data_IF_304609896640
#
_entry.id   IF_304609896640
#
_cell.length_a   1.000
_cell.length_b   1.000
_cell.length_c   1.000
_cell.angle_alpha   90.00
_cell.angle_beta   90.00
_cell.angle_gamma   90.00
#
_symmetry.space_group_name_H-M   'P 1'
#
loop_
_entity.id
_entity.type
_entity.pdbx_description
1 polymer ?
#
# COMPACT_ATOMS: atom_id res chain seq x y z
N UNK A 1 -7.64 -23.75 -6.69
CA UNK A 1 -8.63 -22.99 -5.94
C UNK A 1 -10.32 -23.32 -5.97
N UNK A 2 -10.60 -22.94 -4.71
CA UNK A 2 -11.83 -23.39 -4.65
C UNK A 2 -13.09 -22.20 -5.77
N UNK A 3 -14.43 -22.41 -5.65
CA UNK A 3 -15.14 -21.48 -6.35
C UNK A 3 -15.18 -19.84 -5.34
N UNK A 4 -15.74 -19.95 -3.83
CA UNK A 4 -15.31 -19.44 -3.07
C UNK A 4 -14.47 -18.47 -3.41
N UNK A 5 -13.38 -18.88 -3.21
CA UNK A 5 -11.81 -17.78 -3.32
C UNK A 5 -11.86 -17.14 -4.79
N UNK A 6 -12.13 -17.59 -5.81
CA UNK A 6 -12.28 -16.62 -7.20
C UNK A 6 -13.39 -15.96 -7.24
N UNK A 7 -14.09 -16.15 -6.11
CA UNK A 7 -15.56 -15.16 -6.16
C UNK A 7 -15.11 -14.05 -5.05
N UNK A 8 -14.46 -14.48 -4.12
CA UNK A 8 -14.14 -13.50 -2.80
C UNK A 8 -13.03 -12.27 -4.02
N UNK A 9 -11.95 -12.96 -4.72
CA UNK A 9 -10.85 -11.92 -5.70
C UNK A 9 -11.49 -11.44 -6.37
N UNK A 10 -12.49 -11.64 -7.44
CA UNK A 10 -13.49 -10.62 -8.30
C UNK A 10 -14.49 -9.96 -7.34
N UNK A 11 -14.78 -10.00 -6.41
CA UNK A 11 -15.50 -8.74 -5.43
C UNK A 11 -14.66 -8.05 -5.47
N UNK A 12 -13.82 -8.06 -5.12
CA UNK A 12 -12.57 -7.30 -4.52
C UNK A 12 -11.83 -6.65 -5.47
N UNK A 13 -11.66 -6.71 -6.80
CA UNK A 13 -11.92 -6.09 -8.01
C UNK A 13 -12.58 -5.27 -8.23
N UNK A 14 -14.21 -5.17 -7.85
CA UNK A 14 -15.07 -4.41 -8.09
C UNK A 14 -15.78 -3.62 -6.62
N UNK A 15 -15.85 -2.51 -6.49
CA UNK A 15 -16.09 -1.26 -5.47
C UNK A 15 -17.79 -1.72 -5.26
N UNK A 16 -18.47 -1.89 -6.25
CA UNK A 16 -19.71 -1.59 -6.19
C UNK A 16 -20.38 -3.31 -5.56
N UNK A 17 -19.46 -4.32 -5.84
CA UNK A 17 -19.78 -5.39 -5.03
C UNK A 17 -18.75 -5.48 -3.57
N UNK A 18 -17.77 -5.24 -3.48
CA UNK A 18 -17.23 -4.74 -1.97
C UNK A 18 -17.96 -4.51 -1.26
N UNK A 19 -19.13 -3.07 -1.40
CA UNK A 19 -19.89 -2.39 -0.88
C UNK A 19 -20.96 -3.34 -0.37
N UNK A 20 -21.39 -4.22 -1.27
CA UNK A 20 -22.55 -5.29 -1.07
C UNK A 20 -22.30 -6.26 -0.09
N UNK A 21 -21.05 -6.85 -0.14
CA UNK A 21 -20.08 -7.75 0.54
C UNK A 21 -20.04 -7.00 2.18
N UNK A 22 -19.69 -6.05 2.07
CA UNK A 22 -19.55 -4.98 3.41
C UNK A 22 -21.23 -5.04 4.36
N UNK A 23 -22.28 -4.55 3.55
CA UNK A 23 -23.10 -4.39 3.75
C UNK A 23 -24.05 -6.10 4.12
N UNK A 24 -23.58 -7.24 3.54
CA UNK A 24 -24.41 -8.58 3.63
C UNK A 24 -23.28 -9.20 5.24
N UNK A 25 -21.86 -8.24 5.20
CA UNK A 25 -21.40 -8.57 6.78
C UNK A 25 -21.98 -8.28 7.91
N UNK A 26 -22.62 -6.83 7.66
CA UNK A 26 -22.86 -5.80 8.80
C UNK A 26 -23.86 -7.09 9.14
N UNK A 27 -24.92 -7.88 8.29
CA UNK A 27 -26.60 -8.56 8.89
C UNK A 27 -26.06 -9.55 9.48
N UNK A 28 -24.67 -10.23 9.47
CA UNK A 28 -24.78 -11.12 10.38
C UNK A 28 -24.51 -11.18 11.61
N UNK A 29 -24.60 -12.78 12.24
CA UNK A 29 -24.20 -12.64 13.65
C UNK A 29 -22.59 -12.55 14.01
N UNK A 30 -22.50 -12.23 15.35
CA UNK A 30 -20.73 -12.23 15.61
C UNK A 30 -20.50 -13.37 15.31
N UNK A 31 -20.91 -15.11 15.62
CA UNK A 31 -20.40 -16.04 14.99
C UNK A 31 -19.60 -16.20 13.41
N UNK A 32 -20.91 -15.62 13.19
CA UNK A 32 -20.66 -15.58 11.17
C UNK A 32 -19.87 -14.61 10.98
N UNK A 33 -19.80 -13.47 10.89
CA UNK A 33 -19.13 -12.62 11.12
C UNK A 33 -17.32 -12.62 11.30
N UNK A 34 -17.30 -13.51 12.50
CA UNK A 34 -15.82 -14.14 12.92
C UNK A 34 -15.26 -15.47 11.78
N UNK A 35 -15.85 -16.01 11.26
CA UNK A 35 -16.00 -17.21 10.18
C UNK A 35 -15.66 -16.78 8.85
N UNK A 36 -16.55 -15.16 8.43
CA UNK A 36 -16.28 -14.81 7.07
C UNK A 36 -14.88 -14.03 7.32
N UNK A 37 -14.59 -13.47 8.39
CA UNK A 37 -13.37 -12.58 8.49
C UNK A 37 -12.35 -13.93 8.50
N UNK A 38 -12.53 -15.13 8.75
CA UNK A 38 -11.45 -15.81 8.91
C UNK A 38 -11.02 -16.58 7.54
N UNK A 39 -12.71 -16.87 6.90
CA UNK A 39 -12.76 -17.32 5.28
C UNK A 39 -12.05 -16.58 4.50
N UNK A 40 -12.11 -15.17 4.68
CA UNK A 40 -11.68 -14.30 3.18
C UNK A 40 -9.60 -14.04 3.70
N UNK A 41 -9.60 -14.61 4.75
CA UNK A 41 -8.25 -14.12 4.81
C UNK A 41 -7.53 -15.79 4.58
N UNK A 42 -8.19 -16.75 4.52
CA UNK A 42 -7.76 -18.12 4.10
C UNK A 42 -7.57 -17.86 2.03
N UNK A 43 -8.71 -17.87 1.90
CA UNK A 43 -9.53 -18.21 0.34
C UNK A 43 -8.72 -17.15 -0.37
N UNK A 44 -8.62 -15.77 0.08
CA UNK A 44 -8.63 -14.38 -0.97
C UNK A 44 -7.17 -14.04 -1.15
N UNK A 45 -6.30 -14.41 -2.40
CA UNK A 45 -4.94 -13.85 -2.65
C UNK A 45 -4.61 -12.38 -1.68
N UNK A 46 -5.65 -11.70 -2.02
CA UNK A 46 -5.44 -10.40 -0.87
C UNK A 46 -6.14 -10.18 -0.21
N UNK A 47 -6.33 -10.79 1.32
CA UNK A 47 -7.76 -10.19 2.01
C UNK A 47 -7.67 -8.47 2.54
N UNK A 48 -6.89 -8.18 2.12
CA UNK A 48 -6.76 -6.27 2.75
C UNK A 48 -8.28 -6.02 2.63
N UNK A 49 -8.27 -5.92 1.42
CA UNK A 49 -9.58 -4.98 1.14
C UNK A 49 -10.77 -5.21 1.76
N UNK A 50 -11.35 -6.64 1.53
CA UNK A 50 -12.34 -7.13 2.56
C UNK A 50 -12.38 -7.12 3.71
N UNK A 51 -11.01 -7.05 4.13
CA UNK A 51 -10.89 -6.78 5.59
C UNK A 51 -11.50 -5.38 6.51
N UNK A 52 -11.10 -4.35 5.38
CA UNK A 52 -11.27 -3.01 6.15
C UNK A 52 -12.50 -2.55 5.64
N UNK A 53 -13.30 -3.05 4.52
CA UNK A 53 -14.55 -3.15 4.42
C UNK A 53 -15.24 -3.37 5.51
N UNK A 54 -14.71 -4.53 6.22
CA UNK A 54 -15.57 -5.61 6.91
C UNK A 54 -15.30 -4.40 8.08
N UNK A 55 -14.11 -4.01 8.52
CA UNK A 55 -13.84 -2.88 9.65
C UNK A 55 -14.44 -1.50 9.55
N UNK A 56 -14.71 -1.57 8.38
CA UNK A 56 -15.33 0.09 7.93
C UNK A 56 -17.29 -0.09 8.70
N UNK A 57 -17.75 -1.32 8.43
CA UNK A 57 -19.00 -1.32 9.13
C UNK A 57 -19.24 -2.12 10.33
N UNK A 58 -18.05 -2.38 11.04
CA UNK A 58 -17.85 -3.04 12.00
C UNK A 58 -18.33 -2.38 13.34
N UNK A 59 -19.37 -2.54 14.35
CA UNK A 59 -20.36 -1.53 15.48
C UNK A 59 -19.35 -2.54 16.18
N UNK A 60 -18.73 -3.57 16.52
CA UNK A 60 -18.49 -4.36 17.52
C UNK A 60 -17.15 -3.93 18.14
N UNK A 61 -16.63 -3.00 19.48
CA UNK A 61 -15.32 -2.76 19.46
C UNK A 61 -14.43 -4.34 19.67
N UNK A 62 -14.72 -5.32 20.15
CA UNK A 62 -13.89 -6.41 19.64
C UNK A 62 -13.60 -6.79 18.51
N UNK A 63 -14.61 -6.66 17.94
CA UNK A 63 -14.41 -7.06 16.63
C UNK A 63 -13.75 -6.63 15.89
N UNK A 64 -13.95 -5.02 15.94
CA UNK A 64 -13.26 -4.04 15.24
C UNK A 64 -11.60 -3.98 15.41
N UNK A 65 -11.57 -4.24 17.28
CA UNK A 65 -9.98 -4.70 17.53
C UNK A 65 -9.18 -5.77 16.59
N UNK A 66 -9.96 -7.20 16.60
CA UNK A 66 -9.38 -7.95 16.10
C UNK A 66 -9.31 -7.89 14.55
N UNK A 67 -10.18 -7.20 13.57
CA UNK A 67 -10.25 -7.22 12.22
C UNK A 67 -8.68 -6.04 12.08
N UNK A 68 -8.73 -5.18 12.50
CA UNK A 68 -7.30 -4.22 12.01
C UNK A 68 -6.41 -4.89 13.11
N UNK A 69 -6.26 -5.89 14.04
CA UNK A 69 -5.05 -6.97 14.11
C UNK A 69 -4.92 -7.35 12.91
N UNK A 70 -5.94 -8.35 12.69
CA UNK A 70 -5.91 -9.34 11.28
C UNK A 70 -4.95 -8.39 10.29
N UNK A 71 -5.99 -7.00 9.77
CA UNK A 71 -5.16 -6.15 8.79
C UNK A 71 -3.62 -6.13 8.98
N UNK A 72 -3.32 -5.47 10.31
CA UNK A 72 -1.89 -4.91 10.58
C UNK A 72 -1.14 -6.50 10.34
N UNK A 73 -1.68 -7.76 10.39
CA UNK A 73 -0.77 -9.11 10.30
C UNK A 73 -0.44 -9.84 8.59
N UNK A 74 -1.99 -9.31 7.68
CA UNK A 74 -2.26 -10.03 7.02
C UNK A 74 -2.12 -9.40 6.17
N UNK A 75 -2.37 -7.55 5.80
CA UNK A 75 -2.66 -6.94 5.03
C UNK A 75 -1.14 -6.45 4.30
N UNK A 76 -1.75 -6.52 2.93
CA UNK A 76 -0.93 -6.33 1.78
C UNK A 76 -0.47 -4.66 2.03
N UNK A 77 0.73 -3.99 1.78
CA UNK A 77 0.98 -2.75 2.10
C UNK A 77 1.21 -2.57 0.20
N UNK A 78 -0.28 -1.58 0.54
CA UNK A 78 -0.53 -0.74 -0.96
C UNK A 78 0.85 0.08 -1.50
N UNK A 79 0.79 -0.34 -2.74
CA UNK A 79 2.47 0.72 -2.87
C UNK A 79 2.05 1.37 -4.42
N UNK A 80 2.47 2.97 -4.27
CA UNK A 80 2.06 3.24 -5.61
C UNK A 80 3.43 3.99 -5.80
N UNK A 81 4.03 4.06 -7.65
CA UNK A 81 4.86 5.06 -7.31
C UNK A 81 4.53 6.43 -8.41
N UNK A 82 5.20 7.28 -8.15
CA UNK A 82 5.10 8.43 -9.49
C UNK A 82 6.25 8.60 -9.89
N UNK A 83 6.56 9.20 -10.90
CA UNK A 83 8.23 9.88 -11.63
C UNK A 83 7.34 11.19 -12.33
N UNK A 84 8.83 11.84 -12.43
CA UNK A 84 8.36 13.25 -12.95
C UNK A 84 10.11 13.51 -13.68
N UNK A 85 10.22 13.91 -14.44
CA UNK A 85 11.83 14.59 -15.17
C UNK A 85 12.06 13.63 -16.23
N UNK A 86 13.06 13.68 -16.49
CA UNK A 86 14.17 12.66 -17.15
C UNK A 86 15.56 11.84 -16.34
N UNK A 87 16.13 11.16 -16.92
CA UNK A 87 17.37 10.21 -16.09
C UNK A 87 18.09 11.34 -15.78
N UNK A 88 18.07 12.41 -16.36
CA UNK A 88 19.41 13.63 -15.88
C UNK A 88 18.54 14.21 -14.79
N UNK A 89 17.30 14.34 -14.64
CA UNK A 89 17.13 15.83 -13.28
C UNK A 89 15.30 15.15 -13.30
N UNK A 90 15.04 14.88 -12.55
CA UNK A 90 13.59 14.67 -12.17
C UNK A 90 13.46 14.68 -10.66
N UNK A 91 12.24 13.86 -10.52
CA UNK A 91 11.87 13.15 -8.62
C UNK A 91 11.01 12.28 -8.91
N UNK A 92 10.99 11.69 -8.02
CA UNK A 92 9.78 10.18 -7.79
C UNK A 92 9.54 10.35 -6.55
N UNK A 93 8.39 9.65 -6.14
CA UNK A 93 7.32 9.72 -5.18
C UNK A 93 7.07 8.16 -5.03
N UNK A 94 7.53 6.96 -3.70
CA UNK A 94 7.33 5.93 -3.97
C UNK A 94 6.07 6.08 -2.50
N UNK A 95 5.27 5.63 -2.39
CA UNK A 95 4.12 5.91 -1.48
C UNK A 95 3.66 4.94 -0.97
N UNK A 96 3.48 4.39 0.12
CA UNK A 96 2.77 2.61 0.84
C UNK A 96 1.42 3.49 1.54
N UNK A 97 0.92 2.69 1.34
CA UNK A 97 -0.29 2.64 2.24
C UNK A 97 -0.35 1.23 3.56
N UNK A 98 -0.17 1.52 4.49
CA UNK A 98 -0.69 0.48 5.42
C UNK A 98 -2.19 0.54 5.89
N UNK A 99 -2.96 -0.68 5.55
CA UNK A 99 -4.51 -0.61 6.37
C UNK A 99 -4.60 0.11 7.52
N UNK A 100 -5.22 1.08 7.94
CA UNK A 100 -5.42 1.58 9.22
C UNK A 100 -4.41 2.31 9.94
N UNK A 101 -3.64 3.02 8.69
CA UNK A 101 -2.19 3.80 8.83
C UNK A 101 -2.14 4.93 8.23
N UNK A 102 -1.80 6.27 8.35
CA UNK A 102 -2.00 7.41 7.63
C UNK A 102 -0.68 6.39 6.50
N UNK A 103 -0.87 6.86 5.03
CA UNK A 103 0.05 6.48 3.95
C UNK A 103 0.87 7.31 4.49
N UNK A 104 2.73 6.81 3.98
CA UNK A 104 3.63 7.25 4.25
C UNK A 104 4.21 7.24 2.86
N UNK A 105 5.20 8.73 2.23
CA UNK A 105 5.73 8.62 1.35
C UNK A 105 7.33 8.72 1.19
N UNK A 106 7.97 8.42 0.23
CA UNK A 106 9.24 8.44 0.12
C UNK A 106 9.46 9.62 -1.42
N UNK A 107 10.29 10.55 -0.84
CA UNK A 107 10.18 11.81 -2.46
C UNK A 107 11.59 11.48 -2.47
N UNK A 108 12.17 11.63 -3.54
CA UNK A 108 13.68 11.14 -4.30
C UNK A 108 13.36 12.68 -5.68
N UNK A 109 14.49 13.11 -4.97
CA UNK A 109 14.92 14.04 -6.49
C UNK A 109 16.34 13.95 -6.56
N UNK A 110 16.38 14.34 -8.06
CA UNK A 110 17.71 14.22 -8.15
C UNK A 110 17.91 15.41 -9.32
N UNK A 111 19.32 15.81 -9.81
CA UNK A 111 20.20 16.32 -10.39
C UNK A 111 21.30 16.03 -11.06
N UNK A 112 21.56 16.22 -12.26
CA UNK A 112 22.74 15.46 -13.17
C UNK A 112 22.81 14.05 -12.61
N UNK A 113 22.03 13.23 -12.71
CA UNK A 113 21.85 11.98 -12.54
C UNK A 113 22.52 11.39 -10.73
N UNK A 114 22.42 12.57 -9.83
CA UNK A 114 22.74 12.49 -8.31
C UNK A 114 21.57 12.52 -7.78
N UNK A 115 21.59 12.27 -6.40
CA UNK A 115 20.30 12.21 -5.54
C UNK A 115 20.72 13.73 -4.93
N UNK A 116 19.47 14.65 -4.90
CA UNK A 116 19.75 16.00 -4.20
C UNK A 116 18.67 15.47 -3.13
N UNK A 117 18.17 15.38 -2.70
CA UNK A 117 17.55 14.90 -1.92
C UNK A 117 16.69 13.79 -1.47
N UNK A 118 16.26 13.69 -0.36
CA UNK A 118 15.64 12.20 -0.25
C UNK A 118 15.09 12.05 1.46
N UNK A 119 13.73 12.62 1.05
CA UNK A 119 12.82 12.96 1.86
C UNK A 119 11.35 11.64 2.48
N UNK A 120 10.93 11.49 3.75
CA UNK A 120 9.87 10.84 4.34
C UNK A 120 9.39 11.92 4.41
N UNK A 121 7.84 11.90 3.67
CA UNK A 121 6.80 12.91 3.40
C UNK A 121 5.51 11.96 3.93
N UNK A 122 4.42 12.77 4.84
CA UNK A 122 3.69 12.40 5.58
C UNK A 122 2.11 12.76 4.90
N UNK A 123 0.90 12.14 4.93
CA UNK A 123 0.08 12.95 4.18
C UNK A 123 -0.52 14.42 4.00
N UNK A 124 -0.19 15.07 5.20
CA UNK A 124 -0.35 16.53 5.17
C UNK A 124 0.46 17.50 4.84
N UNK A 125 1.60 16.78 3.39
CA UNK A 125 2.55 17.70 2.66
C UNK A 125 1.85 16.85 1.12
N UNK A 126 0.88 15.94 0.62
CA UNK A 126 0.51 14.99 -0.26
C UNK A 126 -0.86 16.28 -0.98
N UNK A 127 -1.20 16.89 -0.59
CA UNK A 127 -2.16 17.53 -1.26
C UNK A 127 -1.57 19.12 -2.46
N UNK A 128 -0.11 19.02 -2.74
CA UNK A 128 0.18 20.02 -3.50
C UNK A 128 0.78 19.71 -4.65
N UNK A 129 1.56 18.36 -5.15
CA UNK A 129 1.68 17.98 -6.73
C UNK A 129 1.16 17.57 -7.50
N UNK A 130 0.24 18.53 -7.60
CA UNK A 130 -1.14 17.66 -8.88
C UNK A 130 -0.12 17.47 -10.49
N UNK A 131 1.09 17.25 -10.59
CA UNK A 131 1.73 16.89 -11.56
C UNK A 131 2.60 15.69 -11.65
N UNK A 132 2.73 14.62 -10.57
CA UNK A 132 2.76 13.20 -11.18
C UNK A 132 2.38 12.56 -11.88
N UNK A 133 2.86 11.88 -12.26
CA UNK A 133 2.03 10.50 -13.64
C UNK A 133 2.26 9.18 -12.63
N UNK A 134 1.26 8.89 -12.08
CA UNK A 134 1.24 7.36 -11.61
C UNK A 134 1.75 6.64 -12.50
N UNK A 135 2.50 5.60 -12.29
CA UNK A 135 3.72 4.42 -13.00
C UNK A 135 3.87 3.76 -12.15
N UNK A 136 4.06 2.38 -12.63
CA UNK A 136 4.22 0.78 -12.30
C UNK A 136 5.41 1.17 -10.98
N UNK A 137 5.49 0.07 -9.88
CA UNK A 137 6.77 0.74 -8.91
C UNK A 137 7.62 -0.07 -9.38
N UNK A 138 7.66 -1.30 -10.46
CA UNK A 138 8.55 -1.79 -11.46
C UNK A 138 9.08 -1.08 -12.31
N UNK A 139 8.12 0.07 -12.66
CA UNK A 139 8.95 1.10 -13.64
C UNK A 139 9.70 2.04 -12.94
N UNK A 140 8.81 2.45 -12.23
CA UNK A 140 9.62 3.65 -10.96
C UNK A 140 11.02 2.95 -10.34
N UNK A 141 11.45 1.47 -10.19
CA UNK A 141 12.41 1.19 -9.55
C UNK A 141 13.69 0.66 -10.32
N UNK A 142 12.82 0.54 -11.80
CA UNK A 142 14.35 0.74 -13.09
C UNK A 142 15.27 1.83 -13.28
N UNK A 143 14.29 2.93 -13.26
CA UNK A 143 14.80 4.07 -12.74
C UNK A 143 15.89 4.49 -11.78
N UNK A 144 15.15 4.63 -10.27
CA UNK A 144 15.34 4.86 -9.50
C UNK A 144 16.65 4.30 -9.24
N UNK A 145 16.63 2.71 -8.87
CA UNK A 145 17.61 1.73 -8.20
C UNK A 145 19.10 1.88 -8.86
N UNK A 146 19.66 2.38 -9.61
CA UNK A 146 21.18 2.31 -10.17
C UNK A 146 21.45 3.69 -9.62
N UNK A 147 20.15 4.86 -9.57
CA UNK A 147 20.63 6.13 -8.98
C UNK A 147 20.87 6.21 -7.16
N UNK A 148 20.02 5.42 -6.17
CA UNK A 148 20.16 4.84 -4.83
C UNK A 148 21.23 4.33 -4.55
N UNK A 149 21.58 2.88 -5.63
CA UNK A 149 22.36 2.36 -5.41
C UNK A 149 24.02 3.43 -5.57
N UNK A 150 24.02 4.20 -6.38
CA UNK A 150 25.16 4.67 -6.49
C UNK A 150 25.42 5.75 -5.44
N UNK A 151 24.34 6.61 -4.69
CA UNK A 151 24.27 7.68 -3.93
C UNK A 151 24.90 6.96 -2.93
N UNK A 152 24.84 5.51 -2.49
CA UNK A 152 24.77 4.26 -1.50
C UNK A 152 26.43 4.29 -1.27
N UNK A 153 26.54 4.05 -2.53
CA UNK A 153 28.02 3.71 -2.41
C UNK A 153 29.28 4.34 -2.46
N UNK A 154 28.52 5.63 -2.95
CA UNK A 154 29.37 6.91 -2.84
C UNK A 154 29.44 7.48 -0.73
N UNK A 155 28.42 6.75 -0.30
CA UNK A 155 28.81 7.42 1.17
C UNK A 155 27.91 8.17 1.20
N UNK A 156 26.41 8.57 0.38
CA UNK A 156 25.64 9.08 0.76
C UNK A 156 24.45 8.78 1.77
N UNK A 157 24.42 9.67 2.90
CA UNK A 157 23.66 9.57 4.07
C UNK A 157 21.90 9.01 3.62
N UNK A 158 20.85 8.28 3.49
CA UNK A 158 19.28 7.84 3.93
C UNK A 158 18.92 8.48 4.97
N UNK A 159 17.66 9.08 5.28
CA UNK A 159 17.03 9.15 6.52
C UNK A 159 16.61 8.70 6.99
N UNK A 160 16.45 8.81 8.67
CA UNK A 160 15.75 7.79 9.64
C UNK A 160 14.49 7.06 8.90
N UNK A 161 14.06 6.14 8.86
CA UNK A 161 12.76 5.27 8.69
C UNK A 161 13.03 4.99 7.13
N UNK A 162 13.98 5.16 5.91
CA UNK A 162 14.09 4.78 4.82
C UNK A 162 13.80 3.37 4.81
N UNK A 163 14.40 2.47 5.93
CA UNK A 163 13.89 1.14 5.46
C UNK A 163 12.73 0.65 5.84
N UNK A 164 11.69 1.59 6.12
CA UNK A 164 10.08 1.11 5.82
C UNK A 164 10.09 0.63 4.60
N UNK A 165 11.06 1.41 3.76
CA UNK A 165 9.94 1.52 2.21
C UNK A 165 11.05 0.48 1.12
N UNK A 166 12.43 -0.34 2.30
CA UNK A 166 12.92 -1.19 1.73
C UNK A 166 12.38 -2.38 0.81
N UNK A 167 10.84 -2.50 0.66
CA UNK A 167 9.87 -3.22 0.32
C UNK A 167 9.94 -2.64 -1.44
N UNK A 168 10.42 -1.85 -1.90
CA UNK A 168 9.97 -1.05 -3.34
C UNK A 168 11.34 -1.64 -3.93
N UNK A 169 12.20 -1.68 -3.39
CA UNK A 169 13.45 -1.98 -4.11
C UNK A 169 13.71 -3.57 -3.92
N UNK A 170 12.64 -4.74 -3.30
CA UNK A 170 12.58 -6.23 -3.50
C UNK A 170 11.90 -6.57 -4.47
N UNK A 171 11.50 -5.58 -5.09
CA UNK A 171 10.73 -6.18 -6.49
C UNK A 171 12.35 -6.18 -7.70
N UNK A 172 12.27 -7.42 -7.93
CA UNK A 172 13.54 -7.94 -8.74
C UNK A 172 13.70 -9.21 -8.95
#
# INVERSE_FOLDING_TARGET
MGSFASLIDQVLEDDDALDGLAFAYAELGEPERRGLAHAVLQDAGNPTQALVAFLAVEENPRLRQRLAGLISKHGCIDQCAFLEGTEAQGAARLMQSLPGLEPESLRITWKDSKIASIEIESRKSLRNDASLLAVSVAEAMQTLAPIVWRHIRSGGELPDGVERFAGFFSVG
#
